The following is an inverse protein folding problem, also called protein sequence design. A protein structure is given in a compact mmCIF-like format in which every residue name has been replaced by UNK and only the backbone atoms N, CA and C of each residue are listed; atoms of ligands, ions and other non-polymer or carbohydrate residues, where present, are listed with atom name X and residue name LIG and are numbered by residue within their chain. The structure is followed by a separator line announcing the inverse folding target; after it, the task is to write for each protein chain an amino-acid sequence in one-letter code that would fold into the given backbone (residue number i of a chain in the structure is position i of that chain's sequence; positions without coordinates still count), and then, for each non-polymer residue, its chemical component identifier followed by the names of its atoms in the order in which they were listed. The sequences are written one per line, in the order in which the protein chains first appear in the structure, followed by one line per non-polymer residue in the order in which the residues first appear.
data_IF_884859102869
#
_entry.id   IF_884859102869
#
_cell.length_a   1.000
_cell.length_b   1.000
_cell.length_c   1.000
_cell.angle_alpha   90.00
_cell.angle_beta   90.00
_cell.angle_gamma   90.00
#
_symmetry.space_group_name_H-M   'P 1'
#
loop_
_entity.id
_entity.type
_entity.pdbx_description
1 polymer ?
#
# COMPACT_ATOMS: atom_id res chain seq x y z
N UNK A 1 -5.54 -5.79 -25.85
CA UNK A 1 -4.30 -6.36 -25.91
C UNK A 1 -2.82 -5.47 -25.38
N UNK A 2 -3.02 -4.28 -25.31
CA UNK A 2 -1.97 -3.45 -24.69
C UNK A 2 -2.20 -3.21 -22.96
N UNK A 3 -3.26 -3.51 -22.87
CA UNK A 3 -3.31 -3.04 -21.18
C UNK A 3 -3.14 -3.74 -20.37
N UNK A 4 -3.14 -5.16 -21.35
CA UNK A 4 -3.01 -6.63 -20.43
C UNK A 4 -1.35 -7.06 -20.40
N UNK A 5 -0.67 -6.33 -21.29
CA UNK A 5 0.73 -6.74 -21.74
C UNK A 5 1.32 -5.79 -20.82
N UNK A 6 1.22 -4.58 -20.72
CA UNK A 6 1.26 -3.60 -20.13
C UNK A 6 1.49 -3.81 -18.26
N UNK A 7 0.59 -4.62 -18.03
CA UNK A 7 0.00 -4.54 -16.78
C UNK A 7 1.02 -5.81 -16.40
N UNK A 8 0.93 -7.06 -17.46
CA UNK A 8 1.62 -8.25 -17.37
C UNK A 8 2.85 -8.24 -17.04
N UNK A 9 3.66 -7.06 -17.88
CA UNK A 9 5.30 -7.41 -17.84
C UNK A 9 5.53 -6.64 -16.89
N UNK A 10 5.10 -5.12 -16.31
CA UNK A 10 5.27 -4.91 -14.87
C UNK A 10 5.15 -5.48 -13.73
N UNK A 11 4.59 -6.85 -13.75
CA UNK A 11 4.42 -8.02 -12.74
C UNK A 11 5.27 -8.55 -12.90
N UNK A 12 5.44 -9.12 -13.98
CA UNK A 12 7.40 -10.31 -14.53
C UNK A 12 8.60 -9.08 -14.03
N UNK A 13 8.58 -8.22 -14.19
CA UNK A 13 9.68 -7.20 -14.29
C UNK A 13 9.87 -6.73 -12.49
N UNK A 14 8.53 -7.20 -11.60
CA UNK A 14 8.68 -6.39 -10.18
C UNK A 14 8.60 -4.91 -9.96
N UNK A 15 8.26 -4.61 -10.99
CA UNK A 15 7.84 -2.74 -10.65
C UNK A 15 6.70 -2.41 -10.07
N UNK A 16 7.46 -1.49 -9.54
CA UNK A 16 6.07 -0.82 -7.81
C UNK A 16 5.56 0.17 -8.79
N UNK A 17 5.43 0.78 -9.75
CA UNK A 17 4.58 2.16 -10.10
C UNK A 17 5.15 1.72 -11.91
N UNK A 18 3.72 2.33 -12.70
CA UNK A 18 3.31 2.41 -14.13
C UNK A 18 3.33 3.95 -14.28
N UNK A 19 3.82 4.86 -14.83
CA UNK A 19 3.71 5.80 -15.53
C UNK A 19 3.36 5.54 -17.20
N UNK A 20 2.15 6.15 -17.65
CA UNK A 20 1.30 6.51 -18.65
C UNK A 20 1.30 7.55 -19.21
N UNK A 21 1.98 8.61 -19.85
CA UNK A 21 2.19 9.88 -20.05
C UNK A 21 2.42 10.38 -21.22
N UNK A 22 1.18 11.66 -21.28
CA UNK A 22 0.99 11.81 -22.44
C UNK A 22 2.45 12.85 -23.37
N UNK A 23 2.49 12.48 -24.67
CA UNK A 23 3.27 13.45 -25.37
C UNK A 23 2.41 14.07 -26.40
N UNK A 24 3.30 14.41 -27.49
CA UNK A 24 2.95 15.59 -28.38
C UNK A 24 1.99 14.49 -29.46
N UNK A 25 3.10 13.27 -29.60
CA UNK A 25 2.21 12.29 -30.21
C UNK A 25 2.28 10.94 -29.58
N UNK A 26 1.11 11.17 -29.12
CA UNK A 26 0.51 9.56 -28.10
C UNK A 26 0.78 9.75 -27.00
N UNK A 27 1.31 8.61 -26.33
CA UNK A 27 1.67 8.55 -24.74
C UNK A 27 3.07 7.77 -24.74
N UNK A 28 4.02 7.90 -23.84
CA UNK A 28 5.15 6.63 -22.96
C UNK A 28 4.45 6.23 -22.10
N UNK A 29 5.03 4.85 -21.87
CA UNK A 29 4.82 4.17 -20.65
C UNK A 29 6.23 4.39 -20.46
N UNK A 30 6.56 4.57 -18.74
CA UNK A 30 7.37 4.29 -18.32
C UNK A 30 7.26 3.28 -16.78
N UNK A 31 8.13 2.71 -16.34
CA UNK A 31 7.90 1.69 -15.11
C UNK A 31 8.90 2.04 -14.16
N UNK A 32 8.80 2.41 -12.47
CA UNK A 32 9.88 2.31 -11.98
C UNK A 32 10.07 0.92 -11.39
N UNK A 33 11.50 0.78 -11.05
CA UNK A 33 11.87 -0.29 -11.21
C UNK A 33 13.25 -0.02 -9.96
N UNK A 34 13.04 -0.85 -9.17
CA UNK A 34 14.45 0.17 -7.61
C UNK A 34 14.42 1.67 -7.97
N UNK A 35 13.25 2.53 -7.95
CA UNK A 35 13.43 3.52 -8.01
C UNK A 35 13.48 4.47 -8.74
N UNK A 36 14.42 3.87 -10.33
CA UNK A 36 14.59 4.63 -11.42
C UNK A 36 13.21 4.06 -12.46
N UNK A 37 13.04 5.05 -13.50
CA UNK A 37 12.11 5.42 -14.14
C UNK A 37 12.68 5.48 -15.48
N UNK A 38 12.17 3.90 -16.02
CA UNK A 38 12.66 3.46 -17.26
C UNK A 38 11.70 3.46 -18.15
N UNK A 39 12.29 3.85 -19.64
CA UNK A 39 10.79 3.93 -20.66
C UNK A 39 10.64 2.30 -21.65
N UNK A 40 9.68 1.85 -21.77
CA UNK A 40 9.22 0.16 -21.91
C UNK A 40 8.77 0.48 -22.83
N UNK A 41 7.45 1.30 -23.48
CA UNK A 41 7.18 1.53 -24.92
C UNK A 41 6.16 2.79 -25.49
N UNK A 42 5.93 3.18 -26.34
CA UNK A 42 5.13 3.78 -27.20
C UNK A 42 3.86 3.95 -27.22
N UNK A 43 2.79 4.45 -26.78
CA UNK A 43 1.10 4.05 -27.07
C UNK A 43 0.95 4.98 -28.22
N UNK A 44 0.84 4.30 -29.71
CA UNK A 44 0.63 5.67 -30.66
C UNK A 44 -0.50 6.19 -30.84
N UNK A 45 -1.12 7.01 -30.85
CA UNK A 45 -2.25 7.79 -31.15
C UNK A 45 -3.62 7.39 -31.26
N UNK A 46 -3.79 6.53 -31.91
CA UNK A 46 -4.89 5.86 -33.05
C UNK A 46 -5.30 4.88 -31.91
N UNK A 47 -4.34 4.61 -30.93
CA UNK A 47 -4.91 3.51 -29.73
C UNK A 47 -4.92 4.67 -28.26
N UNK A 48 -4.35 5.20 -27.89
CA UNK A 48 -4.39 6.17 -26.99
C UNK A 48 -5.61 5.98 -26.03
N UNK A 49 -6.60 6.87 -27.22
CA UNK A 49 -8.26 6.93 -25.82
C UNK A 49 -8.66 5.76 -25.63
N UNK A 50 -8.36 4.98 -26.31
CA UNK A 50 -8.97 3.15 -25.98
C UNK A 50 -7.73 2.83 -24.96
N UNK A 51 -6.91 3.42 -24.63
CA UNK A 51 -5.95 2.47 -23.70
C UNK A 51 -5.90 3.16 -22.19
N UNK A 52 -6.27 4.50 -22.14
CA UNK A 52 -6.86 5.20 -20.89
C UNK A 52 -8.62 4.55 -20.48
N UNK A 53 -9.36 5.21 -21.36
CA UNK A 53 -10.16 4.39 -21.24
C UNK A 53 -10.63 2.60 -20.65
N UNK A 54 -9.95 2.10 -21.37
CA UNK A 54 -9.61 0.57 -20.31
C UNK A 54 -9.32 0.22 -19.28
N UNK A 55 -8.61 1.28 -18.59
CA UNK A 55 -8.01 1.84 -17.45
C UNK A 55 -9.10 2.15 -16.18
N UNK A 56 -9.72 3.24 -16.98
CA UNK A 56 -10.53 3.54 -16.54
C UNK A 56 -11.98 2.86 -16.05
N UNK A 57 -12.23 1.43 -17.48
CA UNK A 57 -13.44 0.75 -16.83
C UNK A 57 -12.75 -0.20 -15.64
N UNK A 58 -11.66 -0.58 -15.60
CA UNK A 58 -10.48 -1.66 -15.09
C UNK A 58 -10.90 -1.21 -13.37
N UNK A 59 -11.08 -0.26 -12.89
CA UNK A 59 -10.85 0.93 -11.91
C UNK A 59 -12.14 1.49 -11.57
N UNK A 60 -13.32 1.23 -12.27
CA UNK A 60 -14.75 2.23 -12.14
C UNK A 60 -14.71 3.32 -12.34
N UNK A 61 -13.87 4.20 -12.95
CA UNK A 61 -14.13 5.12 -12.83
C UNK A 61 -14.70 5.77 -13.86
N UNK A 62 -14.90 6.92 -13.89
CA UNK A 62 -15.64 7.51 -14.94
C UNK A 62 -14.99 8.06 -16.08
N UNK A 63 -15.65 7.14 -17.60
CA UNK A 63 -15.02 7.32 -18.74
C UNK A 63 -14.92 8.56 -19.18
N UNK A 64 -15.68 9.16 -18.96
CA UNK A 64 -16.40 10.46 -19.81
C UNK A 64 -15.67 12.25 -19.10
N UNK A 65 -15.12 11.78 -17.81
CA UNK A 65 -14.87 12.61 -16.70
C UNK A 65 -12.85 12.83 -17.22
N UNK A 66 -12.52 13.87 -17.97
CA UNK A 66 -11.68 14.29 -17.72
C UNK A 66 -10.45 15.04 -18.01
N UNK A 67 -11.60 16.45 -16.66
CA UNK A 67 -11.16 17.73 -16.34
C UNK A 67 -10.67 17.29 -14.86
N UNK A 68 -10.99 16.24 -14.36
CA UNK A 68 -10.74 15.87 -12.71
C UNK A 68 -9.83 15.17 -12.69
N UNK A 69 -9.08 14.61 -11.68
CA UNK A 69 -8.36 13.68 -11.18
C UNK A 69 -9.41 12.97 -10.84
N UNK A 70 -8.93 11.25 -10.68
CA UNK A 70 -9.91 10.16 -10.33
C UNK A 70 -8.61 9.43 -9.80
N UNK A 71 -9.38 8.60 -8.63
CA UNK A 71 -8.48 7.19 -8.29
C UNK A 71 -9.66 6.07 -8.33
N UNK A 72 -9.15 5.33 -8.39
CA UNK A 72 -9.73 3.95 -8.64
C UNK A 72 -8.63 2.42 -7.88
N UNK A 73 -9.39 1.68 -7.84
CA UNK A 73 -8.42 0.22 -7.56
C UNK A 73 -8.64 -1.03 -8.51
N UNK A 74 -8.37 -1.93 -9.00
CA UNK A 74 -8.40 -3.18 -9.46
C UNK A 74 -7.68 -4.15 -9.09
N UNK A 75 -7.76 -5.73 -9.41
CA UNK A 75 -7.37 -6.66 -9.14
C UNK A 75 -7.49 -7.59 -10.15
N UNK A 76 -5.80 -8.30 -10.50
CA UNK A 76 -5.70 -9.09 -11.85
C UNK A 76 -5.58 -10.59 -11.24
N UNK A 77 -5.70 -11.36 -11.43
CA UNK A 77 -5.18 -12.79 -11.44
C UNK A 77 -4.34 -13.10 -12.86
N UNK A 78 -3.16 -13.43 -12.43
CA UNK A 78 -1.62 -13.67 -13.28
C UNK A 78 -1.06 -14.93 -12.67
N UNK A 79 -0.74 -15.86 -13.64
CA UNK A 79 -0.21 -16.99 -13.24
C UNK A 79 -0.79 -17.27 -11.88
N UNK A 80 -0.24 -17.89 -11.02
CA UNK A 80 -0.77 -18.13 -9.34
C UNK A 80 -1.01 -17.34 -8.37
N UNK A 81 -1.17 -15.57 -8.74
CA UNK A 81 -0.78 -15.00 -7.88
C UNK A 81 -2.54 -14.10 -8.37
N UNK A 82 -2.62 -13.27 -7.00
CA UNK A 82 -3.20 -12.46 -7.53
C UNK A 82 -3.09 -10.73 -7.24
N UNK A 83 -3.06 -9.52 -7.87
CA UNK A 83 -2.22 -8.55 -8.19
C UNK A 83 -3.27 -7.71 -7.58
N UNK A 84 -3.20 -7.02 -7.03
CA UNK A 84 -3.88 -5.35 -6.64
C UNK A 84 -3.23 -4.25 -6.92
N UNK A 85 -3.98 -3.37 -7.41
CA UNK A 85 -3.66 -1.90 -8.53
C UNK A 85 -4.12 -1.03 -8.01
N UNK A 86 -3.58 -0.23 -7.45
CA UNK A 86 -3.89 1.45 -7.24
C UNK A 86 -3.98 2.24 -8.51
N UNK A 87 -4.72 3.25 -9.09
CA UNK A 87 -4.35 4.18 -10.30
C UNK A 87 -5.06 5.37 -10.02
N UNK A 88 -4.65 5.99 -10.29
CA UNK A 88 -5.05 7.60 -10.63
C UNK A 88 -4.54 8.14 -11.60
N UNK A 89 -5.12 9.22 -12.09
CA UNK A 89 -5.60 10.18 -13.47
C UNK A 89 -5.59 11.08 -13.43
N UNK A 90 -4.97 12.24 -14.13
CA UNK A 90 -4.32 13.26 -13.26
C UNK A 90 -4.50 14.14 -15.05
N UNK A 91 -5.62 15.27 -15.06
CA UNK A 91 -5.51 15.83 -16.24
C UNK A 91 -3.98 16.61 -16.42
N UNK A 92 -3.46 16.60 -17.74
CA UNK A 92 -2.17 17.41 -18.18
C UNK A 92 -2.24 17.25 -19.39
N UNK A 93 -2.15 18.86 -19.75
CA UNK A 93 -2.22 19.51 -21.30
C UNK A 93 -3.40 19.07 -22.03
N UNK A 94 -4.87 18.83 -21.57
CA UNK A 94 -5.44 18.31 -22.49
C UNK A 94 -5.45 17.13 -22.56
N UNK A 95 -5.14 16.23 -22.05
CA UNK A 95 -4.63 14.68 -21.78
C UNK A 95 -4.56 14.35 -20.29
N UNK A 96 -4.27 12.98 -20.28
CA UNK A 96 -4.92 12.34 -19.24
C UNK A 96 -3.48 11.50 -18.48
N UNK A 97 -2.82 12.11 -17.66
CA UNK A 97 -1.75 10.86 -17.57
C UNK A 97 -1.83 9.67 -16.24
N UNK A 98 -1.45 8.76 -16.72
CA UNK A 98 -2.23 8.11 -15.26
C UNK A 98 -0.75 7.21 -14.53
N UNK A 99 -1.23 6.99 -13.78
CA UNK A 99 -0.21 6.12 -12.70
C UNK A 99 -0.77 5.47 -11.95
N UNK A 100 -0.30 4.19 -11.82
CA UNK A 100 -0.62 2.79 -11.51
C UNK A 100 0.68 2.29 -10.50
N UNK A 101 0.22 2.53 -9.35
CA UNK A 101 0.89 1.57 -7.75
C UNK A 101 0.38 0.06 -8.10
N UNK A 102 1.51 -0.86 -8.23
CA UNK A 102 1.36 -2.17 -8.69
C UNK A 102 1.58 -2.63 -6.51
N UNK A 103 0.57 -2.89 -6.33
CA UNK A 103 0.73 -3.47 -4.94
C UNK A 103 1.14 -4.87 -5.11
N UNK A 104 1.93 -5.32 -4.74
CA UNK A 104 2.57 -6.52 -4.42
C UNK A 104 1.89 -7.30 -3.73
N UNK A 105 1.97 -8.71 -4.05
CA UNK A 105 1.13 -9.38 -3.84
C UNK A 105 1.77 -10.05 -2.62
N UNK A 106 1.07 -9.49 -1.42
CA UNK A 106 1.55 -10.22 0.05
C UNK A 106 2.32 -11.08 -0.42
N UNK A 107 3.63 -10.35 -0.01
CA UNK A 107 4.71 -11.95 0.20
C UNK A 107 3.85 -12.65 1.29
N UNK A 108 3.68 -14.03 0.69
CA UNK A 108 2.92 -15.11 1.63
C UNK A 108 3.43 -15.14 2.95
N UNK A 109 3.23 -13.91 3.45
CA UNK A 109 3.69 -14.16 4.97
C UNK A 109 2.58 -15.51 5.36
N UNK A 110 2.75 -16.47 5.14
CA UNK A 110 2.10 -17.53 5.87
C UNK A 110 1.26 -17.48 6.83
N UNK A 111 0.78 -17.75 6.87
CA UNK A 111 -0.44 -17.23 8.20
C UNK A 111 -0.06 -18.10 9.67
N UNK A 112 0.84 -18.90 9.06
CA UNK A 112 1.52 -20.08 10.42
C UNK A 112 2.85 -19.66 10.50
N UNK A 113 3.59 -18.53 9.88
CA UNK A 113 5.19 -18.20 9.94
C UNK A 113 4.82 -16.70 11.15
N UNK A 114 5.14 -17.18 12.63
CA UNK A 114 5.24 -16.44 13.44
C UNK A 114 7.17 -15.39 13.71
N UNK A 115 7.71 -15.41 12.52
CA UNK A 115 8.96 -15.87 11.99
C UNK A 115 9.36 -14.39 12.09
N UNK A 116 9.80 -13.61 13.17
CA UNK A 116 10.34 -12.33 12.55
C UNK A 116 11.47 -12.38 11.54
N UNK A 117 12.50 -13.19 11.62
CA UNK A 117 13.11 -13.59 11.20
C UNK A 117 13.39 -13.46 9.22
N UNK A 118 11.99 -13.19 8.73
CA UNK A 118 11.56 -12.72 7.55
C UNK A 118 11.91 -11.13 7.31
N UNK A 119 12.25 -10.45 7.92
CA UNK A 119 12.22 -9.21 7.84
C UNK A 119 13.80 -8.96 7.17
N UNK A 120 14.35 -9.99 7.05
CA UNK A 120 15.86 -9.78 6.20
C UNK A 120 16.59 -8.69 7.07
N UNK A 121 17.95 -9.38 7.69
CA UNK A 121 18.51 -8.69 9.12
C UNK A 121 19.55 -9.33 9.24
N UNK A 122 20.72 -8.91 10.03
CA UNK A 122 21.28 -10.06 10.59
C UNK A 122 20.58 -10.14 12.11
N UNK A 123 21.63 -11.36 12.78
CA UNK A 123 20.65 -12.01 14.07
C UNK A 123 20.69 -11.29 15.28
N UNK A 124 21.79 -10.07 15.11
CA UNK A 124 22.37 -8.76 16.05
C UNK A 124 21.09 -7.76 15.59
N UNK A 125 20.63 -7.22 14.00
CA UNK A 125 19.21 -6.45 14.41
C UNK A 125 18.07 -7.22 14.97
N UNK A 126 17.84 -8.50 14.19
CA UNK A 126 16.41 -8.98 14.67
C UNK A 126 16.46 -9.45 16.29
N UNK A 127 17.44 -9.65 17.54
CA UNK A 127 17.69 -9.38 18.60
C UNK A 127 17.46 -8.21 19.10
N UNK A 128 17.39 -7.27 18.89
CA UNK A 128 17.26 -5.92 19.20
C UNK A 128 16.05 -5.96 19.17
N UNK A 129 15.25 -5.99 17.55
CA UNK A 129 14.09 -5.64 17.03
C UNK A 129 13.15 -6.77 18.50
N UNK A 130 13.69 -7.43 19.14
CA UNK A 130 13.02 -8.68 19.28
C UNK A 130 12.84 -7.86 21.53
N UNK A 131 14.14 -6.95 21.32
CA UNK A 131 14.29 -6.83 22.72
C UNK A 131 13.14 -5.71 22.96
N UNK A 132 13.10 -5.06 21.62
CA UNK A 132 11.87 -3.27 21.41
C UNK A 132 10.44 -4.06 21.59
N UNK A 133 10.46 -5.19 20.87
CA UNK A 133 8.79 -5.36 21.31
C UNK A 133 8.79 -6.37 22.24
N UNK A 134 9.44 -6.81 23.31
CA UNK A 134 9.18 -7.08 24.86
C UNK A 134 9.10 -6.23 25.75
N UNK A 135 9.16 -4.88 25.27
CA UNK A 135 8.93 -3.78 26.37
C UNK A 135 7.43 -3.59 26.43
N UNK A 136 7.01 -3.39 27.89
CA UNK A 136 5.67 -3.34 28.10
C UNK A 136 4.93 -2.44 27.68
N UNK A 137 5.64 -0.96 27.25
CA UNK A 137 5.14 -0.34 26.80
C UNK A 137 6.19 1.14 26.11
N UNK A 138 5.45 1.53 25.00
CA UNK A 138 6.62 2.34 24.46
C UNK A 138 5.82 2.48 23.00
N UNK A 139 6.87 3.06 22.20
CA UNK A 139 6.55 3.27 20.39
C UNK A 139 7.60 2.93 19.55
N UNK A 140 7.25 2.20 18.46
CA UNK A 140 8.68 2.02 17.74
C UNK A 140 8.30 2.49 16.50
N UNK A 141 8.99 2.92 15.68
CA UNK A 141 8.89 3.74 14.63
C UNK A 141 9.66 3.38 13.36
N UNK A 142 8.92 3.21 12.52
CA UNK A 142 9.43 3.14 11.26
C UNK A 142 9.58 3.85 10.10
N UNK A 143 10.70 4.42 9.32
CA UNK A 143 11.08 5.71 8.58
C UNK A 143 11.70 4.54 6.81
N UNK A 144 11.42 5.26 5.87
CA UNK A 144 12.13 5.28 5.24
C UNK A 144 11.25 5.34 3.52
N UNK A 145 11.59 5.29 2.63
CA UNK A 145 11.14 5.62 1.08
C UNK A 145 10.67 4.23 0.74
N UNK A 146 9.48 4.80 0.03
CA UNK A 146 8.55 3.84 -0.74
C UNK A 146 9.04 2.52 -1.18
N UNK A 147 8.31 1.10 -0.69
CA UNK A 147 9.30 -0.01 -1.06
C UNK A 147 10.08 -0.17 -0.22
N UNK A 148 10.75 0.36 0.92
CA UNK A 148 11.86 -0.23 2.01
C UNK A 148 11.49 -1.27 3.01
N UNK A 149 10.21 -2.00 2.76
CA UNK A 149 9.86 -2.61 3.50
C UNK A 149 9.13 -2.61 4.95
N UNK A 150 8.84 -1.53 5.17
CA UNK A 150 7.96 -0.68 6.15
C UNK A 150 6.89 -1.55 6.69
N UNK A 151 6.00 -1.86 5.92
CA UNK A 151 4.49 -2.62 6.29
C UNK A 151 4.93 -4.01 6.45
N UNK A 152 5.81 -4.79 5.90
CA UNK A 152 6.61 -6.33 5.53
C UNK A 152 7.53 -6.62 7.61
N UNK A 153 7.92 -5.53 7.44
CA UNK A 153 9.01 -5.10 9.21
C UNK A 153 7.43 -5.04 9.91
N UNK A 154 6.83 -4.51 9.67
CA UNK A 154 5.61 -4.02 10.67
C UNK A 154 4.83 -5.48 11.17
N UNK A 155 3.99 -6.04 9.66
CA UNK A 155 3.33 -7.13 10.29
C UNK A 155 4.04 -8.19 10.24
N UNK A 156 5.01 -8.45 9.90
CA UNK A 156 6.14 -9.64 10.71
C UNK A 156 6.14 -9.71 12.01
N UNK A 157 6.51 -7.98 12.94
CA UNK A 157 6.50 -7.68 14.20
C UNK A 157 5.12 -8.16 15.04
N UNK A 158 3.79 -7.78 14.32
CA UNK A 158 2.66 -8.38 14.92
C UNK A 158 2.39 -9.04 14.41
N UNK A 159 2.73 -10.20 13.83
CA UNK A 159 2.59 -12.23 13.72
C UNK A 159 3.22 -11.95 14.82
N UNK A 160 4.23 -12.16 15.35
CA UNK A 160 5.04 -12.34 15.99
C UNK A 160 4.66 -12.80 17.91
N UNK A 161 3.49 -11.37 17.78
CA UNK A 161 2.93 -10.85 18.97
C UNK A 161 1.77 -11.20 19.06
N UNK A 162 1.16 -12.26 18.18
CA UNK A 162 -0.12 -12.17 17.58
C UNK A 162 -0.97 -13.72 18.35
N UNK A 163 -1.29 -13.45 19.46
CA UNK A 163 -1.13 -14.47 20.84
C UNK A 163 -2.61 -14.58 21.24
N UNK A 164 -3.82 -15.48 21.91
CA UNK A 164 -4.61 -15.68 21.94
C UNK A 164 -5.22 -14.59 23.11
N UNK A 165 -4.44 -14.32 23.90
CA UNK A 165 -4.31 -13.88 25.05
C UNK A 165 -3.93 -11.85 24.70
N UNK A 166 -3.55 -11.56 23.60
CA UNK A 166 -3.13 -10.23 23.19
C UNK A 166 -3.86 -9.45 22.42
N UNK A 167 -4.49 -8.49 22.42
CA UNK A 167 -5.07 -7.66 21.67
C UNK A 167 -4.86 -6.58 21.14
N UNK A 168 -4.60 -7.04 19.40
CA UNK A 168 -4.34 -6.34 18.52
C UNK A 168 -5.36 -5.76 17.53
N UNK A 169 -4.51 -4.57 17.70
CA UNK A 169 -5.67 -3.44 16.66
C UNK A 169 -4.72 -2.75 15.41
N UNK A 170 -5.38 -2.51 14.41
CA UNK A 170 -4.69 -1.63 13.19
C UNK A 170 -5.46 -0.39 12.67
N UNK A 171 -5.11 0.71 12.71
CA UNK A 171 -5.37 1.74 11.70
C UNK A 171 -4.72 1.49 10.49
N UNK A 172 -5.39 1.45 9.22
CA UNK A 172 -5.00 1.51 7.96
C UNK A 172 -5.14 2.32 6.85
N UNK A 173 -4.27 2.32 5.87
CA UNK A 173 -5.20 3.43 4.65
C UNK A 173 -4.55 3.03 3.58
N UNK A 174 -4.74 1.88 2.89
CA UNK A 174 -5.78 0.95 3.01
C UNK A 174 -5.12 -0.35 4.09
N UNK A 175 -5.86 -1.50 4.21
CA UNK A 175 -5.08 -3.03 4.53
C UNK A 175 -4.95 -3.46 3.96
N UNK A 176 -3.35 -3.75 3.50
CA UNK A 176 -2.09 -4.57 2.58
C UNK A 176 -2.95 -5.97 2.09
N UNK A 177 -2.74 -6.33 3.79
CA UNK A 177 -2.91 -7.62 3.99
C UNK A 177 -3.64 -8.09 4.95
N UNK A 178 -5.08 -8.42 5.04
CA UNK A 178 -6.14 -9.80 6.22
C UNK A 178 -5.08 -10.18 7.32
N UNK A 179 -4.79 -9.99 7.81
CA UNK A 179 -4.14 -10.86 9.14
C UNK A 179 -5.58 -11.54 10.51
N UNK A 180 -5.40 -12.85 9.83
CA UNK A 180 -6.07 -13.59 10.95
C UNK A 180 -5.49 -13.06 12.81
N UNK A 181 -6.49 -13.12 13.54
CA UNK A 181 -6.34 -12.62 14.73
C UNK A 181 -5.98 -11.59 15.54
N UNK A 182 -6.01 -10.83 14.40
CA UNK A 182 -6.04 -8.76 14.73
C UNK A 182 -6.76 -8.50 13.79
N UNK A 183 -7.08 -7.54 15.00
CA UNK A 183 -8.58 -6.43 14.30
C UNK A 183 -8.37 -5.29 13.69
N UNK A 184 -8.35 -5.17 12.26
CA UNK A 184 -7.76 -4.61 10.98
C UNK A 184 -8.71 -3.23 11.09
N UNK A 185 -8.63 -2.34 11.08
CA UNK A 185 -9.57 -1.37 10.68
C UNK A 185 -8.87 0.17 9.58
N UNK A 186 -9.94 -0.04 8.66
CA UNK A 186 -9.65 0.97 7.20
C UNK A 186 -9.80 2.09 7.51
N UNK A 187 -9.25 2.96 7.28
CA UNK A 187 -10.05 4.75 7.14
C UNK A 187 -11.13 4.50 5.76
N UNK A 188 -11.51 5.31 5.93
CA UNK A 188 -12.88 6.08 5.27
C UNK A 188 -13.34 7.61 5.66
N UNK A 189 -12.88 8.16 4.81
CA UNK A 189 -12.52 9.87 5.10
C UNK A 189 -14.09 9.90 4.56
N UNK A 190 -14.68 9.53 3.64
CA UNK A 190 -16.32 9.84 3.25
C UNK A 190 -17.53 9.10 4.43
N UNK A 191 -16.95 8.52 5.38
CA UNK A 191 -17.70 8.21 6.52
C UNK A 191 -17.33 8.46 7.77
N UNK A 192 -16.13 9.52 7.87
CA UNK A 192 -15.63 10.80 9.39
C UNK A 192 -15.19 9.59 9.58
N UNK A 193 -14.17 8.43 8.85
CA UNK A 193 -13.35 7.45 9.85
C UNK A 193 -11.84 8.08 9.26
N UNK A 194 -11.56 8.71 10.29
CA UNK A 194 -9.62 9.17 10.19
C UNK A 194 -8.87 8.34 11.42
N UNK A 195 -7.48 8.42 10.96
CA UNK A 195 -6.25 7.95 11.89
C UNK A 195 -7.16 8.97 13.45
N UNK A 196 -6.77 9.96 13.18
CA UNK A 196 -7.45 9.95 15.12
C UNK A 196 -8.78 9.85 15.34
N UNK A 197 -9.59 9.99 15.06
CA UNK A 197 -10.90 9.18 15.39
C UNK A 197 -10.88 8.08 15.97
N UNK A 198 -9.95 6.89 14.78
CA UNK A 198 -10.21 5.59 15.32
C UNK A 198 -9.16 5.53 16.39
N UNK A 199 -8.51 6.31 16.39
CA UNK A 199 -7.15 5.98 17.72
C UNK A 199 -7.90 6.31 18.90
N UNK A 200 -8.52 7.51 18.93
CA UNK A 200 -9.82 7.91 19.92
C UNK A 200 -10.60 6.78 20.25
N UNK A 201 -11.38 5.73 19.08
CA UNK A 201 -12.29 4.88 19.55
C UNK A 201 -11.64 3.68 20.16
N UNK A 202 -10.32 3.22 19.58
CA UNK A 202 -9.14 1.64 19.77
C UNK A 202 -9.06 2.44 21.14
N UNK A 203 -8.35 3.25 21.54
CA UNK A 203 -8.09 3.29 23.17
C UNK A 203 -9.36 3.18 24.12
N UNK A 204 -10.70 2.80 23.49
CA UNK A 204 -11.71 2.31 24.95
C UNK A 204 -11.65 0.86 24.40
N UNK A 205 -11.26 0.27 23.42
CA UNK A 205 -11.23 -1.41 23.05
C UNK A 205 -10.45 -1.86 23.68
N UNK A 206 -9.61 -1.72 24.86
CA UNK A 206 -8.40 -2.49 25.41
C UNK A 206 -7.49 -2.92 24.70
N UNK A 207 -6.89 -2.27 24.41
CA UNK A 207 -5.75 -3.21 23.08
C UNK A 207 -4.25 -3.20 23.73
N UNK A 208 -4.00 -4.08 23.83
CA UNK A 208 -2.74 -4.43 23.71
C UNK A 208 -1.58 -3.97 23.35
N UNK A 209 -2.00 -3.78 21.79
CA UNK A 209 -0.71 -3.54 20.75
C UNK A 209 -1.54 -2.63 19.95
N UNK A 210 -1.25 -1.60 19.79
CA UNK A 210 -1.69 -0.97 18.46
C UNK A 210 -0.98 -0.37 17.07
N UNK A 211 -1.33 -1.05 16.16
CA UNK A 211 -0.27 -0.74 15.00
C UNK A 211 -0.69 0.77 13.80
N UNK A 212 -0.51 1.60 14.00
CA UNK A 212 -0.83 3.06 13.08
C UNK A 212 0.09 2.82 11.80
N UNK A 213 -0.76 2.90 10.59
CA UNK A 213 -0.04 2.53 9.46
C UNK A 213 0.93 3.60 8.83
N UNK A 214 0.11 4.78 9.50
CA UNK A 214 1.07 6.33 9.41
C UNK A 214 0.58 7.57 9.90
N UNK A 215 1.77 8.11 10.41
CA UNK A 215 1.29 9.18 10.89
C UNK A 215 1.34 10.74 9.74
N UNK A 216 0.62 11.30 9.46
CA UNK A 216 0.24 12.56 8.82
C UNK A 216 0.01 13.29 9.10
N UNK A 217 -0.16 13.89 10.15
CA UNK A 217 -1.36 15.15 11.20
C UNK A 217 -0.22 15.05 12.40
N UNK A 218 -0.08 15.89 13.38
CA UNK A 218 0.08 16.19 15.00
C UNK A 218 -0.98 15.68 15.52
N UNK A 219 -2.05 15.33 15.40
CA UNK A 219 -3.21 14.83 16.23
C UNK A 219 -3.04 13.29 16.54
N UNK A 220 -3.14 12.54 15.46
CA UNK A 220 -2.67 11.36 15.08
C UNK A 220 -1.17 11.21 15.70
N UNK A 221 0.00 12.06 15.78
CA UNK A 221 0.74 11.97 16.56
C UNK A 221 0.52 12.28 18.02
N UNK A 222 -0.23 12.78 18.58
CA UNK A 222 -0.14 13.13 19.97
C UNK A 222 -0.74 12.25 20.70
N UNK A 223 -1.67 11.69 19.82
CA UNK A 223 -2.74 10.53 20.68
C UNK A 223 -1.88 9.43 20.79
N UNK A 224 -0.87 9.15 19.74
CA UNK A 224 -0.36 7.75 19.15
C UNK A 224 1.11 7.78 20.83
N UNK A 225 1.32 9.18 21.31
CA UNK A 225 2.22 8.91 22.25
C UNK A 225 1.50 8.78 23.73
N UNK A 226 0.75 9.30 23.71
CA UNK A 226 -0.42 9.19 24.51
C UNK A 226 -0.47 8.01 25.27
N UNK A 227 -0.96 7.27 24.31
CA UNK A 227 -1.27 5.71 24.37
C UNK A 227 0.12 4.87 24.44
N UNK A 228 1.04 5.29 24.04
CA UNK A 228 2.35 4.30 23.94
C UNK A 228 2.99 4.39 26.05
N UNK A 229 2.28 5.40 26.40
CA UNK A 229 2.54 5.80 27.75
C UNK A 229 2.06 5.12 28.77
N UNK A 230 0.42 4.94 28.63
CA UNK A 230 -0.30 3.98 29.49
C UNK A 230 -0.47 2.32 29.17
#
# INVERSE_FOLDING_TARGET
KFVNQIITNAIDNKVSDIHIEPRLAGYIVRYRKDGMLQKVLDIPPKVETSVIARFKVLSRMNIAEHRRPQDGTFSIKYKNGSYDFRINTLPVSGKEKVCIRVLAPAVSLNAADKNISLIGGTAEDIAKIKNMVSCPNGIILTSGPTGSGKTTTLYSVLKSLNDEDVNITTIEDPIEIKLEGINQSQINAKAGITFASCMRAILRQDPDIILVGEIRDYETLEIAISAALT
#
